data_IF_646444406312
#
_entry.id   IF_646444406312
#
_cell.length_a   1.000
_cell.length_b   1.000
_cell.length_c   1.000
_cell.angle_alpha   90.00
_cell.angle_beta   90.00
_cell.angle_gamma   90.00
#
_symmetry.space_group_name_H-M   'P 1'
#
loop_
_entity.id
_entity.type
_entity.pdbx_description
1 polymer ?
#
# COMPACT_ATOMS: atom_id res chain seq x y z
N UNK A 1 3.10 -26.03 -2.09
CA UNK A 1 3.39 -24.91 -1.72
C UNK A 1 2.92 -24.72 -0.17
N UNK A 2 3.18 -23.65 0.75
CA UNK A 2 2.66 -24.15 1.86
C UNK A 2 1.49 -24.38 2.47
N UNK A 3 0.32 -23.70 1.81
CA UNK A 3 -0.90 -24.42 2.54
C UNK A 3 -1.37 -25.89 1.44
N UNK A 4 -0.88 -26.16 0.82
CA UNK A 4 -1.34 -28.02 0.88
C UNK A 4 -0.16 -28.57 1.97
N UNK A 5 0.56 -28.43 2.53
CA UNK A 5 1.10 -28.75 3.42
C UNK A 5 0.40 -28.82 5.33
N UNK A 6 -0.12 -27.28 5.25
CA UNK A 6 -0.73 -26.34 6.42
C UNK A 6 -2.04 -26.05 5.66
N UNK A 7 -3.54 -26.85 5.47
CA UNK A 7 -4.56 -26.79 5.07
C UNK A 7 -5.20 -25.75 6.20
N UNK A 8 -4.65 -25.21 7.27
CA UNK A 8 -6.10 -24.45 7.85
C UNK A 8 -4.63 -22.77 8.15
N UNK A 9 -4.20 -23.02 6.88
CA UNK A 9 -3.13 -21.64 7.46
C UNK A 9 -3.47 -20.88 5.73
N UNK A 10 -3.50 -19.32 5.94
CA UNK A 10 -3.74 -18.55 5.40
C UNK A 10 -2.44 -18.47 4.26
N UNK A 11 -2.27 -18.19 3.30
CA UNK A 11 -1.18 -17.10 2.59
C UNK A 11 -1.30 -15.72 2.02
N UNK A 12 -1.35 -14.90 2.67
CA UNK A 12 -1.43 -13.51 2.27
C UNK A 12 -0.72 -12.77 1.62
N UNK A 13 -0.72 -11.94 0.60
CA UNK A 13 -0.27 -11.06 -0.25
C UNK A 13 0.09 -9.73 0.63
N UNK A 14 1.12 -9.16 1.01
CA UNK A 14 1.32 -7.77 1.83
C UNK A 14 0.67 -6.96 1.61
N UNK A 15 -0.35 -6.39 2.33
CA UNK A 15 -1.13 -5.11 1.80
C UNK A 15 -0.52 -4.11 1.58
N UNK A 16 0.76 -3.59 2.45
CA UNK A 16 1.57 -2.16 2.51
C UNK A 16 2.48 -2.42 0.84
N UNK A 17 2.57 -3.66 0.48
CA UNK A 17 3.11 -3.61 -0.83
C UNK A 17 2.54 -4.13 -1.91
N UNK A 18 0.87 -4.27 -1.76
CA UNK A 18 0.07 -4.53 -3.07
C UNK A 18 -0.35 -3.11 -2.93
N UNK A 19 -0.36 -2.10 -2.22
CA UNK A 19 -0.99 -0.68 -2.02
C UNK A 19 0.32 -0.08 -2.63
N UNK A 20 1.40 0.14 -2.40
CA UNK A 20 2.71 0.59 -3.00
C UNK A 20 2.73 0.39 -4.57
N UNK A 21 2.69 -1.06 -5.03
CA UNK A 21 2.38 -1.68 -6.45
C UNK A 21 1.01 -0.78 -7.06
N UNK A 22 0.26 -0.21 -6.11
CA UNK A 22 -1.05 0.43 -6.82
C UNK A 22 -0.47 1.78 -6.94
N UNK A 23 -0.04 2.43 -6.11
CA UNK A 23 0.72 3.67 -6.27
C UNK A 23 1.75 4.18 -7.64
N UNK A 24 2.57 2.93 -7.77
CA UNK A 24 3.86 3.11 -8.70
C UNK A 24 2.68 2.89 -10.14
N UNK A 25 1.42 1.98 -10.01
CA UNK A 25 1.10 1.84 -11.42
C UNK A 25 -0.09 3.04 -11.57
N UNK A 26 -0.36 3.86 -11.16
CA UNK A 26 -0.58 5.21 -10.81
C UNK A 26 0.21 5.84 -11.79
N UNK A 27 1.83 6.11 -11.44
CA UNK A 27 2.60 6.71 -12.42
C UNK A 27 2.53 6.31 -14.11
N UNK A 28 2.08 5.02 -13.74
CA UNK A 28 2.38 4.91 -15.36
C UNK A 28 0.87 5.42 -15.81
N UNK A 29 0.16 5.84 -15.50
CA UNK A 29 -1.20 7.28 -16.78
C UNK A 29 -0.39 8.36 -16.93
N UNK A 30 -0.90 8.07 -18.19
CA UNK A 30 0.38 9.26 -19.03
C UNK A 30 0.25 10.42 -18.19
N UNK A 31 -1.56 11.25 -18.27
CA UNK A 31 -1.03 12.57 -17.11
C UNK A 31 -0.11 12.44 -16.17
N UNK A 32 -0.34 11.61 -15.04
CA UNK A 32 0.18 11.49 -13.90
C UNK A 32 1.45 11.85 -13.88
N UNK A 33 2.09 10.64 -15.11
CA UNK A 33 3.43 10.23 -14.85
C UNK A 33 4.10 11.62 -15.43
N UNK A 34 3.81 12.62 -16.88
CA UNK A 34 3.56 13.71 -17.13
C UNK A 34 3.82 14.94 -16.19
N UNK A 35 2.87 14.76 -15.21
CA UNK A 35 2.93 15.63 -14.10
C UNK A 35 4.08 15.66 -13.18
N UNK A 36 4.18 14.56 -12.64
CA UNK A 36 5.11 14.00 -11.42
C UNK A 36 6.57 14.09 -12.07
N UNK A 37 6.51 14.06 -13.89
CA UNK A 37 7.79 14.53 -14.36
C UNK A 37 8.59 15.88 -14.32
N UNK A 38 7.43 16.53 -14.53
CA UNK A 38 7.55 18.22 -14.57
C UNK A 38 7.83 19.04 -13.19
N UNK A 39 7.04 17.69 -12.00
CA UNK A 39 7.66 18.47 -10.52
C UNK A 39 8.97 17.84 -10.43
N UNK A 40 9.76 16.59 -10.65
CA UNK A 40 10.95 15.48 -10.45
C UNK A 40 11.79 17.06 -10.77
N UNK A 41 11.58 17.96 -11.87
CA UNK A 41 12.39 18.56 -12.63
C UNK A 41 12.50 19.73 -12.06
N UNK A 42 11.58 20.74 -11.29
CA UNK A 42 11.93 21.42 -10.35
C UNK A 42 12.72 20.82 -9.28
N UNK A 43 12.37 19.83 -8.47
CA UNK A 43 13.06 19.44 -7.08
C UNK A 43 14.93 19.26 -7.53
N UNK A 44 14.86 18.46 -8.85
CA UNK A 44 16.06 18.08 -9.35
C UNK A 44 17.56 19.74 -9.18
N UNK A 45 16.61 20.84 -9.92
CA UNK A 45 17.09 21.98 -10.45
C UNK A 45 17.48 22.39 -9.49
N UNK A 46 16.51 22.51 -8.07
CA UNK A 46 16.92 23.16 -6.81
C UNK A 46 17.58 22.14 -5.70
N UNK A 47 17.79 20.98 -5.66
CA UNK A 47 18.40 19.95 -5.07
C UNK A 47 20.14 19.69 -5.12
N UNK A 48 20.48 19.71 -6.78
CA UNK A 48 21.25 19.48 -7.52
C UNK A 48 22.33 20.83 -7.32
N UNK A 49 21.57 22.00 -6.96
CA UNK A 49 22.69 23.07 -6.33
C UNK A 49 22.52 23.36 -5.77
N UNK A 50 23.52 23.68 -4.64
CA UNK A 50 23.75 23.99 -3.09
C UNK A 50 23.42 25.30 -2.76
N UNK A 51 23.82 26.46 -3.79
CA UNK A 51 23.19 27.89 -3.71
C UNK A 51 21.44 27.49 -3.42
N UNK A 52 20.89 26.86 -5.20
CA UNK A 52 19.27 27.40 -5.04
C UNK A 52 18.73 26.59 -3.47
N UNK A 53 18.99 25.57 -3.16
CA UNK A 53 18.66 24.72 -2.01
C UNK A 53 18.93 25.79 -0.79
N UNK A 54 19.86 26.18 -0.57
CA UNK A 54 20.16 27.19 0.48
C UNK A 54 19.53 28.50 0.63
N UNK A 55 19.43 29.02 -0.80
CA UNK A 55 18.29 30.35 -1.44
C UNK A 55 16.98 29.91 -0.53
N UNK A 56 16.24 29.06 -1.31
CA UNK A 56 14.79 28.28 -1.02
C UNK A 56 14.71 28.47 0.48
N UNK A 57 15.73 27.58 0.85
CA UNK A 57 15.59 27.22 2.34
C UNK A 57 15.48 28.31 3.23
N UNK A 58 16.12 29.39 3.43
CA UNK A 58 16.26 30.37 3.81
C UNK A 58 15.69 31.67 3.48
N UNK A 59 15.87 31.73 2.95
CA UNK A 59 14.62 32.99 1.86
C UNK A 59 13.15 33.11 1.68
N UNK A 60 12.83 31.97 1.75
CA UNK A 60 11.48 31.38 1.21
C UNK A 60 10.80 29.88 1.95
N UNK A 61 11.04 28.75 1.98
CA UNK A 61 10.33 28.22 2.62
C UNK A 61 10.66 27.94 4.20
N UNK A 62 11.31 28.84 5.12
CA UNK A 62 11.67 28.75 6.33
C UNK A 62 12.52 27.27 6.99
N UNK A 63 13.61 26.99 5.88
CA UNK A 63 14.23 25.72 6.55
C UNK A 63 13.49 24.86 6.26
N UNK A 64 12.28 24.80 5.66
CA UNK A 64 11.65 23.88 5.13
C UNK A 64 11.90 22.69 3.85
N UNK A 65 11.52 21.42 3.99
CA UNK A 65 12.16 20.71 2.81
C UNK A 65 10.75 20.35 1.34
N UNK A 66 11.39 20.44 0.19
CA UNK A 66 10.46 19.99 -0.49
C UNK A 66 10.41 18.63 -0.51
N UNK A 67 10.92 17.80 -0.57
CA UNK A 67 11.10 16.06 -0.75
C UNK A 67 10.66 15.73 0.92
N UNK A 68 9.67 14.86 0.70
CA UNK A 68 9.25 14.11 2.39
C UNK A 68 8.93 12.92 2.25
N UNK A 69 10.34 11.97 2.67
CA UNK A 69 10.71 10.70 2.42
C UNK A 69 9.45 9.97 3.17
N UNK A 70 8.94 9.02 2.54
CA UNK A 70 8.27 7.81 3.08
C UNK A 70 8.71 6.85 3.49
N UNK A 71 8.46 5.48 3.87
CA UNK A 71 8.95 4.29 3.53
C UNK A 71 9.21 3.42 2.58
N UNK A 72 8.69 3.72 1.40
CA UNK A 72 8.55 3.71 -0.19
C UNK A 72 8.56 4.67 -0.87
N UNK A 73 9.39 4.72 -1.94
CA UNK A 73 9.68 5.33 -3.08
C UNK A 73 8.67 5.91 -3.93
N UNK A 74 7.80 5.43 -3.72
CA UNK A 74 6.28 5.95 -4.24
C UNK A 74 5.23 6.58 -3.29
N UNK A 75 5.33 6.11 -2.46
CA UNK A 75 4.83 6.96 -1.26
C UNK A 75 5.84 8.31 -1.06
N UNK A 76 6.87 8.05 -1.06
CA UNK A 76 7.74 10.02 -1.25
C UNK A 76 7.32 10.26 -1.85
N UNK A 77 6.93 10.05 -3.24
CA UNK A 77 6.23 11.12 -4.68
C UNK A 77 5.14 11.63 -4.36
N UNK A 78 4.21 10.85 -3.57
CA UNK A 78 2.90 11.59 -3.38
C UNK A 78 3.31 13.03 -2.22
N UNK A 79 3.95 12.36 -0.99
CA UNK A 79 4.06 13.27 -0.07
C UNK A 79 4.77 14.58 -0.42
N UNK A 80 6.11 14.42 -1.85
CA UNK A 80 6.89 15.59 -2.24
C UNK A 80 5.64 16.28 -2.97
N UNK A 81 4.90 15.53 -3.49
CA UNK A 81 3.87 16.49 -4.37
C UNK A 81 2.94 17.70 -3.39
N UNK A 82 2.71 17.17 -2.15
CA UNK A 82 1.99 17.65 -1.32
C UNK A 82 2.96 18.54 -0.82
N UNK A 83 4.42 18.71 -0.58
CA UNK A 83 4.92 19.66 -0.30
C UNK A 83 5.40 20.74 -1.06
N UNK A 84 5.24 20.25 -2.07
CA UNK A 84 5.85 20.94 -3.66
C UNK A 84 4.39 22.18 -3.54
N UNK A 85 3.29 21.93 -3.31
CA UNK A 85 1.83 22.35 -3.46
C UNK A 85 1.83 23.32 -2.28
N UNK A 86 2.23 22.85 -1.12
CA UNK A 86 2.45 23.88 0.12
C UNK A 86 3.04 24.98 -0.45
N UNK A 87 4.46 24.50 -1.23
CA UNK A 87 5.28 25.71 -1.15
C UNK A 87 4.99 26.53 -2.76
N UNK A 88 4.40 26.58 -3.38
CA UNK A 88 3.87 26.75 -4.62
C UNK A 88 4.44 28.12 -4.69
N UNK A 89 3.69 29.26 -3.38
CA UNK A 89 3.72 30.63 -3.64
C UNK A 89 5.23 30.51 -3.58
N UNK A 90 5.77 29.97 -2.80
CA UNK A 90 7.47 29.93 -1.86
C UNK A 90 8.09 30.58 -3.16
N UNK A 91 7.89 29.29 -3.88
CA UNK A 91 8.72 28.82 -4.88
C UNK A 91 8.66 29.79 -6.10
N UNK A 92 7.24 30.49 -6.69
CA UNK A 92 6.73 31.13 -7.34
C UNK A 92 7.66 33.37 -7.18
N UNK A 93 7.54 33.10 -6.26
CA UNK A 93 8.38 34.15 -5.39
C UNK A 93 10.01 34.19 -5.38
N UNK A 94 10.32 32.67 -4.95
CA UNK A 94 11.74 32.41 -5.48
C UNK A 94 12.24 32.99 -6.91
N UNK A 95 11.75 32.59 -7.67
CA UNK A 95 11.84 32.60 -9.22
C UNK A 95 11.48 33.68 -10.02
N UNK A 96 11.01 34.55 -9.10
CA UNK A 96 9.96 36.22 -9.56
C UNK A 96 11.52 37.60 -8.57
N UNK A 97 12.12 36.50 -7.72
CA UNK A 97 13.07 37.82 -6.95
C UNK A 97 14.31 37.97 -7.83
N UNK A 98 14.60 39.15 -7.35
CA UNK A 98 15.90 40.11 -8.03
C UNK A 98 17.28 39.60 -7.92
N UNK A 99 17.33 38.29 -7.00
CA UNK A 99 18.34 37.89 -6.27
C UNK A 99 18.32 36.26 -7.89
N UNK A 100 17.38 35.40 -7.72
CA UNK A 100 17.34 34.59 -8.83
C UNK A 100 17.48 35.50 -10.11
N UNK A 101 17.14 36.60 -10.54
CA UNK A 101 17.23 37.25 -11.81
C UNK A 101 18.75 37.63 -11.71
N UNK A 102 19.35 38.38 -11.13
CA UNK A 102 20.75 38.58 -10.66
C UNK A 102 21.84 37.52 -10.70
N UNK A 103 21.12 36.19 -10.79
CA UNK A 103 21.84 35.32 -10.61
C UNK A 103 22.49 34.60 -12.19
N UNK A 104 23.96 33.83 -11.90
CA UNK A 104 24.35 33.18 -13.26
C UNK A 104 23.37 31.66 -13.36
N UNK A 105 22.99 31.26 -12.41
CA UNK A 105 21.97 30.27 -12.86
C UNK A 105 20.38 30.32 -13.71
N UNK A 106 20.29 31.16 -13.35
CA UNK A 106 18.80 32.00 -14.42
C UNK A 106 18.85 31.97 -15.51
N UNK A 107 20.22 31.83 -16.46
CA UNK A 107 20.84 32.01 -17.77
C UNK A 107 20.62 30.59 -18.19
N UNK A 108 21.04 29.01 -17.44
CA UNK A 108 20.77 27.98 -18.07
C UNK A 108 19.22 27.23 -18.80
N UNK A 109 19.57 26.53 -19.79
CA UNK A 109 18.09 26.76 -20.54
C UNK A 109 17.35 24.80 -19.52
N UNK A 110 17.69 24.89 -18.48
CA UNK A 110 17.54 23.95 -17.42
C UNK A 110 16.27 24.68 -16.44
N UNK A 111 16.86 26.00 -16.07
CA UNK A 111 16.55 26.94 -15.30
C UNK A 111 15.67 27.36 -16.03
N UNK A 112 15.64 28.06 -17.34
CA UNK A 112 14.14 28.51 -17.83
C UNK A 112 13.05 27.92 -18.29
N UNK A 113 13.45 26.41 -18.30
CA UNK A 113 12.20 25.65 -18.35
C UNK A 113 11.49 24.89 -17.04
N UNK A 114 12.20 25.29 -16.02
CA UNK A 114 11.27 25.26 -14.64
C UNK A 114 11.18 26.60 -14.40
N UNK A 115 11.29 27.57 -14.75
CA UNK A 115 10.74 28.81 -14.05
C UNK A 115 9.66 29.06 -15.19
N UNK A 116 9.25 28.23 -16.52
CA UNK A 116 7.79 28.24 -17.36
C UNK A 116 7.31 27.01 -16.90
N UNK A 117 7.25 26.17 -15.93
CA UNK A 117 7.09 25.24 -15.27
C UNK A 117 6.44 25.81 -13.92
N UNK A 118 6.81 26.40 -12.92
CA UNK A 118 6.73 26.66 -12.07
C UNK A 118 5.81 28.39 -12.21
N UNK A 119 5.60 29.10 -13.36
CA UNK A 119 4.81 30.29 -13.63
C UNK A 119 3.61 29.64 -14.16
N UNK A 120 3.79 28.35 -14.76
CA UNK A 120 2.62 27.87 -15.69
C UNK A 120 1.54 27.46 -14.79
N UNK A 121 0.13 28.50 -14.76
CA UNK A 121 -1.09 28.37 -14.20
C UNK A 121 -1.74 26.93 -14.28
N UNK A 122 -1.80 26.30 -15.90
CA UNK A 122 -2.05 24.99 -15.76
C UNK A 122 -1.17 24.13 -14.94
N UNK A 123 -0.46 23.94 -15.05
CA UNK A 123 0.26 22.82 -14.47
C UNK A 123 0.29 23.06 -12.54
N UNK A 124 -0.09 23.69 -12.65
CA UNK A 124 -0.54 23.55 -10.90
C UNK A 124 -1.92 23.30 -10.49
N UNK A 125 -2.92 23.70 -11.52
CA UNK A 125 -3.90 23.09 -11.28
C UNK A 125 -3.86 21.42 -11.52
N UNK A 126 -3.20 21.09 -12.41
CA UNK A 126 -3.13 19.58 -13.30
C UNK A 126 -2.60 18.88 -11.70
N UNK A 127 -1.16 19.60 -11.52
CA UNK A 127 -0.61 19.11 -10.33
C UNK A 127 -1.46 18.78 -8.71
N UNK A 128 -2.42 20.02 -8.43
CA UNK A 128 -3.43 19.38 -7.51
C UNK A 128 -4.37 18.57 -7.58
N UNK A 129 -5.20 18.49 -9.03
CA UNK A 129 -5.75 17.37 -9.72
C UNK A 129 -5.40 15.92 -9.15
N UNK A 130 -3.83 15.65 -9.62
CA UNK A 130 -2.92 14.40 -9.66
C UNK A 130 -2.84 14.28 -8.01
N UNK A 131 -2.79 15.29 -7.16
CA UNK A 131 -2.80 14.93 -5.72
C UNK A 131 -4.07 14.79 -4.85
N UNK A 132 -4.92 15.26 -5.22
CA UNK A 132 -6.34 15.19 -4.81
C UNK A 132 -6.71 13.45 -5.33
N UNK A 133 -6.52 12.91 -6.61
CA UNK A 133 -6.32 11.88 -6.78
C UNK A 133 -6.15 10.95 -6.48
N UNK A 134 -4.60 10.72 -5.72
CA UNK A 134 -4.12 9.66 -5.45
C UNK A 134 -3.81 9.97 -3.66
N UNK A 135 -4.34 11.04 -3.22
CA UNK A 135 -4.17 11.12 -1.21
C UNK A 135 -5.00 10.03 -0.77
N UNK A 136 -6.05 9.85 -1.20
CA UNK A 136 -6.88 9.20 -0.63
C UNK A 136 -6.08 7.54 -0.08
N UNK A 137 -5.49 6.89 -1.22
CA UNK A 137 -4.70 6.18 -1.49
C UNK A 137 -3.29 5.81 -0.71
N UNK A 138 -2.41 7.32 -1.15
CA UNK A 138 -1.50 7.68 -0.13
C UNK A 138 -1.50 7.00 1.25
N UNK A 139 -2.78 7.45 2.00
CA UNK A 139 -2.83 7.91 3.41
C UNK A 139 -2.94 6.76 4.01
N UNK A 140 -3.93 5.72 3.00
CA UNK A 140 -4.04 4.28 3.47
C UNK A 140 -2.74 3.58 3.78
N UNK A 141 -2.07 3.56 2.75
CA UNK A 141 -0.71 3.28 3.02
C UNK A 141 0.02 4.00 4.38
N UNK A 142 -0.10 5.20 4.71
CA UNK A 142 0.70 5.72 5.32
C UNK A 142 0.35 5.59 7.08
N UNK A 143 -1.23 4.93 6.93
CA UNK A 143 -1.91 4.27 7.68
C UNK A 143 -1.65 2.91 8.96
N UNK A 144 -1.04 2.19 7.66
CA UNK A 144 -0.91 0.70 7.73
C UNK A 144 0.67 0.83 8.36
N UNK A 145 1.56 2.04 7.72
CA UNK A 145 2.67 2.03 8.33
C UNK A 145 2.89 2.85 9.66
N UNK A 146 1.93 3.65 10.15
CA UNK A 146 2.37 3.85 11.67
C UNK A 146 1.61 3.19 12.55
N UNK A 147 2.50 2.63 13.14
CA UNK A 147 2.60 1.29 14.08
C UNK A 147 1.12 1.42 15.07
N UNK A 148 0.47 2.40 15.40
CA UNK A 148 -0.14 2.73 15.74
C UNK A 148 -1.71 1.76 16.64
N UNK A 149 -2.24 1.50 14.96
CA UNK A 149 -2.99 0.63 15.01
C UNK A 149 -3.61 -0.87 13.66
N UNK A 150 -3.58 -1.55 14.59
CA UNK A 150 -4.04 -3.23 13.62
C UNK A 150 -4.67 -2.51 12.22
N UNK A 151 -3.41 -2.97 11.21
CA UNK A 151 -3.76 -2.96 9.95
C UNK A 151 -4.65 -3.63 9.00
N UNK A 152 -4.52 -5.20 9.58
CA UNK A 152 -5.83 -6.06 9.19
C UNK A 152 -7.25 -5.81 9.09
N UNK A 153 -7.86 -5.67 10.62
CA UNK A 153 -9.53 -5.30 10.49
C UNK A 153 -9.56 -4.04 9.91
N UNK A 154 -8.60 -3.37 9.20
CA UNK A 154 -9.17 -1.70 9.05
C UNK A 154 -8.90 -2.02 7.20
N UNK A 155 -7.95 -2.26 7.34
CA UNK A 155 -7.31 -2.12 5.33
C UNK A 155 -8.74 -1.76 4.65
N UNK A 156 -9.24 -3.19 4.50
CA UNK A 156 -10.35 -3.31 3.42
C UNK A 156 -11.57 -2.33 3.48
N UNK A 157 -11.93 -1.68 4.59
CA UNK A 157 -13.23 -0.54 4.15
C UNK A 157 -12.23 0.81 4.19
N UNK A 158 -10.83 0.87 4.67
CA UNK A 158 -10.32 2.10 4.24
C UNK A 158 -10.03 1.99 2.75
N UNK A 159 -9.77 1.67 1.92
CA UNK A 159 -9.27 1.08 0.84
C UNK A 159 -10.75 1.72 -0.12
N UNK A 160 -12.12 0.93 0.58
CA UNK A 160 -13.22 1.36 0.32
C UNK A 160 -13.72 3.07 0.12
N UNK A 161 -13.66 3.02 1.26
CA UNK A 161 -13.78 4.74 1.46
C UNK A 161 -12.69 5.34 0.67
N UNK A 162 -10.85 5.19 0.16
CA UNK A 162 -10.58 5.73 -0.31
C UNK A 162 -11.00 5.53 -2.04
N UNK A 163 -11.53 4.44 -2.29
CA UNK A 163 -12.18 4.69 -3.71
C UNK A 163 -13.41 5.66 -3.61
N UNK A 164 -14.51 6.17 -2.70
CA UNK A 164 -15.06 6.68 -2.63
C UNK A 164 -15.14 8.34 -2.18
N UNK A 165 -13.75 8.42 -1.71
CA UNK A 165 -13.55 9.59 -1.40
C UNK A 165 -12.77 10.18 -3.10
N UNK A 166 -12.25 9.29 -3.75
CA UNK A 166 -11.66 9.89 -5.44
C UNK A 166 -13.11 10.30 -6.11
N UNK A 167 -13.96 9.61 -5.63
CA UNK A 167 -15.04 9.04 -6.16
C UNK A 167 -15.54 11.31 -5.87
N UNK A 168 -15.98 10.84 -4.89
CA UNK A 168 -16.41 12.15 -4.53
C UNK A 168 -15.65 13.88 -4.55
N UNK A 169 -14.39 13.55 -4.30
CA UNK A 169 -13.47 14.81 -4.68
C UNK A 169 -14.14 15.43 -6.48
N UNK A 170 -14.49 14.47 -7.14
CA UNK A 170 -13.99 14.27 -8.43
C UNK A 170 -15.70 15.17 -9.07
N UNK A 171 -16.50 14.94 -8.00
CA UNK A 171 -17.68 15.28 -8.48
C UNK A 171 -18.77 14.32 -8.84
N UNK A 172 -18.34 13.38 -8.53
CA UNK A 172 -18.81 11.63 -9.52
C UNK A 172 -18.96 11.67 -10.74
N UNK A 173 -18.24 12.72 -11.49
CA UNK A 173 -17.75 12.28 -12.87
C UNK A 173 -16.55 11.34 -13.14
N UNK A 174 -17.18 10.11 -13.84
CA UNK A 174 -16.38 8.87 -14.02
C UNK A 174 -15.04 9.21 -15.31
N UNK A 175 -15.54 10.29 -15.16
CA UNK A 175 -14.07 10.81 -16.84
C UNK A 175 -12.99 10.88 -15.96
N UNK A 176 -13.29 11.60 -15.28
CA UNK A 176 -11.92 12.08 -13.81
C UNK A 176 -11.38 11.14 -13.04
N UNK A 177 -12.13 9.96 -12.64
CA UNK A 177 -11.44 9.26 -11.72
C UNK A 177 -11.43 7.88 -11.87
N UNK A 178 -11.99 7.42 -13.39
CA UNK A 178 -12.14 6.29 -13.82
C UNK A 178 -10.83 5.31 -14.52
N UNK A 179 -9.68 6.72 -14.92
CA UNK A 179 -8.43 5.63 -14.89
C UNK A 179 -7.64 5.67 -13.38
N UNK A 180 -7.85 6.21 -12.25
CA UNK A 180 -7.18 5.91 -11.14
C UNK A 180 -8.30 4.47 -10.64
N UNK A 181 -9.47 4.35 -10.70
CA UNK A 181 -9.89 3.61 -10.20
C UNK A 181 -10.15 2.63 -11.29
N UNK A 182 -9.78 2.44 -12.68
CA UNK A 182 -9.18 1.34 -13.08
C UNK A 182 -7.98 0.78 -12.51
N UNK A 183 -6.83 1.31 -11.98
CA UNK A 183 -5.45 0.99 -11.42
C UNK A 183 -6.00 -0.37 -10.07
N UNK A 184 -7.09 0.67 -8.96
CA UNK A 184 -7.23 0.12 -7.64
C UNK A 184 -8.12 -1.09 -8.75
N UNK A 185 -9.28 -1.17 -9.25
CA UNK A 185 -9.60 -2.33 -9.45
C UNK A 185 -8.94 -3.79 -9.97
N UNK A 186 -7.79 -3.29 -10.84
CA UNK A 186 -7.09 -3.94 -11.39
C UNK A 186 -6.15 -5.19 -9.99
N UNK A 187 -5.72 -4.09 -8.94
CA UNK A 187 -5.20 -5.33 -7.83
C UNK A 187 -5.96 -4.91 -6.99
N UNK A 188 -7.46 -4.66 -6.59
CA UNK A 188 -8.45 -4.95 -5.90
C UNK A 188 -8.65 -6.64 -5.40
N UNK A 189 -9.01 -7.14 -7.14
CA UNK A 189 -9.18 -8.65 -6.95
C UNK A 189 -8.20 -9.13 -6.42
N UNK A 190 -6.79 -9.40 -6.78
CA UNK A 190 -6.05 -9.76 -5.55
C UNK A 190 -5.19 -9.91 -4.61
N UNK A 191 -5.87 -8.97 -4.03
CA UNK A 191 -6.08 -8.53 -2.09
C UNK A 191 -6.56 -8.53 -1.72
N UNK A 192 -7.80 -7.21 -2.14
CA UNK A 192 -8.98 -6.95 -1.10
C UNK A 192 -10.13 -8.38 -0.98
N UNK A 193 -10.24 -8.89 -2.23
CA UNK A 193 -11.00 -10.06 -2.13
C UNK A 193 -10.88 -11.07 -1.57
N UNK A 194 -9.51 -11.19 -0.89
CA UNK A 194 -8.98 -12.13 0.09
C UNK A 194 -9.98 -12.29 0.89
N UNK A 195 -10.32 -13.83 1.77
CA UNK A 195 -11.04 -14.02 2.72
C UNK A 195 -10.97 -13.50 3.75
N UNK A 196 -9.52 -13.93 4.09
CA UNK A 196 -8.71 -12.88 5.52
C UNK A 196 -9.16 -11.49 5.63
N UNK A 197 -9.18 -10.57 4.55
CA UNK A 197 -9.35 -8.78 4.60
C UNK A 197 -10.87 -8.94 4.89
N UNK A 198 -11.40 -9.47 4.14
CA UNK A 198 -13.48 -9.03 4.27
C UNK A 198 -13.30 -9.59 5.33
N UNK A 199 -12.88 -10.85 6.07
CA UNK A 199 -13.61 -11.51 7.65
C UNK A 199 -13.44 -10.36 8.43
N UNK A 200 -12.22 -9.90 8.44
CA UNK A 200 -11.41 -9.16 9.57
C UNK A 200 -12.44 -7.70 9.45
N UNK A 201 -12.85 -7.31 8.15
CA UNK A 201 -13.28 -6.03 8.11
C UNK A 201 -14.78 -6.34 8.55
N UNK A 202 -15.56 -7.23 8.42
CA UNK A 202 -17.05 -7.77 9.31
C UNK A 202 -16.97 -7.96 10.56
N UNK A 203 -15.84 -8.31 11.04
CA UNK A 203 -15.55 -8.62 12.56
C UNK A 203 -15.26 -7.21 13.08
N UNK A 204 -14.54 -6.17 12.48
CA UNK A 204 -14.35 -5.41 12.91
C UNK A 204 -15.51 -4.07 13.94
N UNK A 205 -15.84 -4.58 15.21
CA UNK A 205 -16.91 -3.81 15.67
C UNK A 205 -16.57 -2.38 15.52
N UNK A 206 -15.53 -1.59 15.27
CA UNK A 206 -15.60 -0.65 15.32
C UNK A 206 -16.25 0.09 13.23
N UNK A 207 -15.79 -0.19 12.76
CA UNK A 207 -16.82 -0.49 11.35
C UNK A 207 -18.00 -0.56 10.88
N UNK A 208 -18.55 -1.58 12.37
CA UNK A 208 -19.90 -2.73 11.90
C UNK A 208 -21.04 -1.20 12.36
N UNK A 209 -20.32 -0.70 13.52
CA UNK A 209 -21.29 0.80 13.79
C UNK A 209 -21.51 1.97 13.15
N UNK A 210 -20.17 1.99 11.91
CA UNK A 210 -20.56 3.16 11.31
C UNK A 210 -21.74 3.21 10.58
N UNK A 211 -22.50 4.57 9.98
CA UNK A 211 -23.55 4.69 9.18
C UNK A 211 -23.05 4.31 7.80
N UNK A 212 -21.84 4.00 7.23
CA UNK A 212 -20.98 3.92 6.35
C UNK A 212 -20.77 2.47 6.04
N UNK A 213 -21.06 1.41 7.02
CA UNK A 213 -20.95 0.49 6.71
C UNK A 213 -22.12 -0.60 5.83
N UNK A 214 -21.09 -0.92 4.50
CA UNK A 214 -21.50 -1.65 3.59
C UNK A 214 -21.10 -3.26 4.08
N UNK A 215 -22.05 -4.30 3.30
CA UNK A 215 -21.76 -5.58 3.00
C UNK A 215 -22.06 -5.89 1.99
N UNK A 216 -20.98 -6.39 0.87
CA UNK A 216 -21.36 -6.73 -0.11
C UNK A 216 -21.26 -8.37 0.24
N UNK A 217 -21.35 -9.18 -0.59
CA UNK A 217 -21.94 -10.81 -0.93
C UNK A 217 -20.47 -11.18 -0.13
N UNK A 218 -19.77 -10.35 -0.79
CA UNK A 218 -17.85 -11.11 -0.96
C UNK A 218 -17.66 -11.31 0.59
N UNK A 219 -18.06 -10.28 1.55
CA UNK A 219 -17.98 -10.16 3.04
C UNK A 219 -18.83 -11.53 3.75
N UNK A 220 -19.81 -11.67 3.30
CA UNK A 220 -20.12 -12.36 3.77
C UNK A 220 -19.41 -14.27 3.84
N UNK A 221 -19.36 -14.62 1.94
CA UNK A 221 -18.55 -15.60 1.25
C UNK A 221 -17.08 -15.75 2.19
N UNK A 222 -16.22 -14.66 2.22
CA UNK A 222 -15.14 -14.73 2.48
C UNK A 222 -15.08 -14.96 4.06
N UNK A 223 -15.72 -14.70 4.87
CA UNK A 223 -16.40 -14.78 6.63
C UNK A 223 -16.59 -16.54 6.73
N UNK A 224 -17.16 -17.17 5.61
CA UNK A 224 -17.89 -18.08 6.01
C UNK A 224 -16.06 -19.17 5.66
N UNK A 225 -15.64 -18.52 4.52
CA UNK A 225 -14.37 -19.91 3.84
C UNK A 225 -13.72 -19.61 5.08
N UNK A 226 -13.62 -18.51 6.09
CA UNK A 226 -12.48 -18.15 6.95
C UNK A 226 -13.24 -19.24 8.01
N UNK A 227 -13.91 -19.48 8.58
CA UNK A 227 -14.87 -20.03 9.21
C UNK A 227 -14.37 -21.69 9.33
N UNK A 228 -15.16 -21.94 8.39
CA UNK A 228 -14.28 -23.50 7.76
C UNK A 228 -12.85 -24.12 7.70
N UNK A 229 -11.91 -22.43 7.05
CA UNK A 229 -10.91 -23.18 7.12
C UNK A 229 -9.96 -23.05 8.48
N UNK A 230 -10.06 -22.19 9.25
CA UNK A 230 -9.50 -21.87 10.31
C UNK A 230 -10.01 -23.24 11.30
N UNK A 231 -11.41 -23.23 11.62
CA UNK A 231 -11.92 -24.45 12.53
C UNK A 231 -11.86 -25.53 11.80
N UNK A 232 -11.39 -26.81 12.52
CA UNK A 232 -11.71 -28.67 11.60
C UNK A 232 -12.74 -29.10 12.26
N UNK A 233 -13.21 -28.63 12.96
CA UNK A 233 -14.63 -29.20 14.06
C UNK A 233 -16.32 -28.81 13.15
N UNK A 234 -16.40 -29.76 12.75
CA UNK A 234 -17.82 -29.02 12.24
C UNK A 234 -19.25 -28.91 12.97
N UNK A 235 -19.20 -29.42 14.42
CA UNK A 235 -20.15 -28.34 14.75
C UNK A 235 -19.42 -27.28 15.70
N UNK A 236 -18.39 -27.26 16.25
CA UNK A 236 -17.77 -25.70 16.31
C UNK A 236 -17.89 -24.82 14.95
N UNK A 237 -17.96 -25.24 13.61
CA UNK A 237 -18.12 -24.14 12.64
C UNK A 237 -19.67 -24.00 12.09
N UNK A 238 -20.68 -24.72 12.69
CA UNK A 238 -22.03 -24.31 13.29
C UNK A 238 -22.48 -23.97 13.88
N UNK A 239 -21.82 -23.56 15.30
CA UNK A 239 -21.96 -22.92 16.50
C UNK A 239 -21.75 -21.75 16.37
N UNK A 240 -20.31 -21.53 15.32
CA UNK A 240 -19.72 -20.09 15.05
C UNK A 240 -20.61 -19.26 14.17
N UNK A 241 -20.92 -19.93 13.21
CA UNK A 241 -21.76 -19.41 12.14
C UNK A 241 -23.23 -18.81 12.62
N UNK A 242 -23.81 -19.90 13.47
CA UNK A 242 -25.43 -19.18 14.76
C UNK A 242 -24.62 -18.15 15.53
N UNK A 243 -23.69 -17.73 16.12
CA UNK A 243 -23.11 -16.88 16.77
C UNK A 243 -23.26 -15.73 16.28
N UNK A 244 -22.73 -15.43 14.87
CA UNK A 244 -22.65 -14.29 13.70
C UNK A 244 -23.87 -13.45 14.41
N UNK A 245 -25.34 -13.56 14.37
CA UNK A 245 -26.15 -12.83 14.13
C UNK A 245 -26.05 -12.25 15.63
N UNK A 246 -25.84 -12.81 16.76
CA UNK A 246 -25.92 -12.07 18.09
C UNK A 246 -24.98 -11.02 18.15
N UNK A 247 -23.89 -11.08 17.38
CA UNK A 247 -22.47 -10.24 17.34
C UNK A 247 -23.28 -8.74 15.96
N UNK A 248 -23.94 -9.17 15.41
CA UNK A 248 -24.69 -8.43 13.92
C UNK A 248 -25.49 -7.73 14.57
N UNK A 249 -26.43 -8.14 15.33
CA UNK A 249 -27.26 -7.33 16.41
C UNK A 249 -27.17 -6.52 17.65
N UNK A 250 -25.83 -6.52 18.29
CA UNK A 250 -25.13 -6.43 19.36
C UNK A 250 -26.09 -6.92 20.54
N UNK A 251 -26.71 -8.66 20.49
CA UNK A 251 -27.23 -8.89 22.01
C UNK A 251 -26.17 -9.16 22.91
N UNK A 252 -26.83 -9.37 24.27
CA UNK A 252 -25.90 -9.46 25.36
C UNK A 252 -24.68 -8.23 25.50
N UNK A 253 -23.77 -9.36 25.04
CA UNK A 253 -22.24 -8.69 26.50
C UNK A 253 -22.00 -7.74 24.61
N UNK A 254 -22.24 -8.16 23.46
CA UNK A 254 -21.60 -7.17 22.60
C UNK A 254 -22.94 -5.54 22.59
N UNK A 255 -24.01 -5.53 23.26
CA UNK A 255 -24.70 -4.47 23.59
C UNK A 255 -24.62 -3.71 24.56
N UNK A 256 -23.58 -3.89 25.01
CA UNK A 256 -23.50 -3.42 27.03
C UNK A 256 -23.18 -1.49 26.38
N UNK A 257 -23.28 -0.89 27.14
CA UNK A 257 -22.58 0.46 27.29
C UNK A 257 -21.00 0.78 27.76
N UNK A 258 -20.58 -0.73 27.92
CA UNK A 258 -19.00 -0.89 28.26
C UNK A 258 -18.55 -1.09 26.50
N UNK A 259 -19.39 -2.22 25.82
CA UNK A 259 -18.96 -2.61 24.53
C UNK A 259 -19.41 -1.75 23.83
N UNK A 260 -20.09 -1.28 23.53
CA UNK A 260 -20.30 0.14 22.59
C UNK A 260 -19.65 1.05 22.83
N UNK A 261 -18.61 1.79 24.07
CA UNK A 261 -18.29 2.80 24.21
C UNK A 261 -16.51 2.98 23.77
N UNK A 262 -16.00 1.15 24.00
CA UNK A 262 -14.91 0.92 23.96
C UNK A 262 -14.53 0.52 22.37
N UNK A 263 -15.40 0.16 21.70
CA UNK A 263 -15.12 -0.45 20.51
C UNK A 263 -14.43 0.29 19.16
N UNK A 264 -14.07 1.89 19.53
CA UNK A 264 -13.21 2.39 18.42
C UNK A 264 -11.59 2.83 19.17
N UNK A 265 -11.83 2.63 20.96
CA UNK A 265 -10.67 2.87 21.66
C UNK A 265 -9.69 1.40 21.54
N UNK A 266 -10.30 0.39 21.20
CA UNK A 266 -9.56 -0.90 21.84
C UNK A 266 -9.03 -1.61 20.70
N UNK A 267 -8.12 -1.93 20.66
CA UNK A 267 -7.72 -2.54 19.68
C UNK A 267 -8.96 -4.19 18.96
N UNK A 268 -9.35 -4.22 17.78
CA UNK A 268 -11.01 -5.30 17.79
C UNK A 268 -10.27 -6.62 18.11
N UNK A 269 -9.15 -7.26 18.16
CA UNK A 269 -8.78 -8.30 19.14
C UNK A 269 -9.11 -8.67 20.67
N UNK A 270 -8.66 -7.36 20.79
CA UNK A 270 -8.94 -7.02 22.57
C UNK A 270 -10.49 -6.69 23.06
N UNK A 271 -10.98 -6.05 22.14
CA UNK A 271 -12.36 -5.84 22.04
C UNK A 271 -12.97 -7.23 22.10
N UNK A 272 -12.74 -7.86 21.34
CA UNK A 272 -13.54 -9.86 20.69
C UNK A 272 -12.94 -10.37 22.18
N UNK A 273 -11.78 -10.26 22.38
CA UNK A 273 -11.38 -11.02 23.55
C UNK A 273 -12.17 -10.71 25.27
N UNK A 274 -12.19 -9.66 25.30
CA UNK A 274 -13.15 -8.77 26.32
C UNK A 274 -14.61 -8.81 25.99
N UNK A 275 -15.34 -8.74 25.23
CA UNK A 275 -16.57 -8.84 24.70
C UNK A 275 -17.73 -9.72 24.35
N UNK A 276 -16.65 -10.76 23.64
CA UNK A 276 -16.83 -11.98 22.93
C UNK A 276 -16.72 -13.11 23.42
N UNK A 277 -17.30 -13.10 25.18
CA UNK A 277 -17.64 -14.68 26.07
C UNK A 277 -19.11 -15.10 25.92
N UNK A 278 -19.93 -14.83 25.22
CA UNK A 278 -21.43 -15.04 24.92
C UNK A 278 -20.92 -16.24 23.48
N UNK A 279 -20.44 -15.95 23.07
CA UNK A 279 -20.03 -16.32 21.75
C UNK A 279 -18.59 -16.98 21.45
N UNK A 280 -18.24 -17.89 22.58
CA UNK A 280 -16.80 -18.08 22.52
C UNK A 280 -16.28 -18.65 21.23
N UNK A 281 -16.92 -19.57 20.43
CA UNK A 281 -16.33 -19.87 19.02
C UNK A 281 -16.03 -19.10 17.92
N UNK A 282 -17.17 -18.05 17.59
CA UNK A 282 -16.84 -16.88 16.74
C UNK A 282 -15.92 -15.96 17.50
N UNK A 283 -15.21 -16.01 19.07
CA UNK A 283 -14.43 -14.95 19.57
C UNK A 283 -13.15 -15.57 19.09
N UNK A 284 -12.87 -17.23 19.12
CA UNK A 284 -11.62 -17.79 18.84
C UNK A 284 -11.25 -17.37 17.54
N UNK A 285 -12.17 -17.27 16.44
CA UNK A 285 -11.83 -17.24 15.11
C UNK A 285 -11.79 -15.55 15.17
N UNK A 286 -12.47 -14.93 15.22
CA UNK A 286 -11.99 -13.45 15.38
C UNK A 286 -11.15 -12.56 16.06
N UNK A 287 -10.79 -13.50 16.98
CA UNK A 287 -9.34 -13.17 17.28
C UNK A 287 -7.89 -13.34 16.16
N UNK A 288 -7.95 -14.50 16.25
CA UNK A 288 -7.12 -15.46 15.19
C UNK A 288 -6.85 -14.69 13.81
N UNK A 289 -8.35 -14.03 13.38
CA UNK A 289 -8.15 -13.20 11.93
C UNK A 289 -7.95 -11.94 12.23
N UNK A 290 -8.32 -11.03 13.50
CA UNK A 290 -7.90 -9.53 13.82
C UNK A 290 -6.63 -9.50 14.19
N UNK A 291 -6.04 -10.51 14.95
CA UNK A 291 -4.79 -10.44 15.60
C UNK A 291 -3.41 -10.39 14.09
N UNK A 292 -3.86 -11.32 13.02
CA UNK A 292 -2.99 -11.07 11.43
C UNK A 292 -2.31 -9.85 11.41
N UNK A 293 -1.13 -9.62 11.24
CA UNK A 293 -0.42 -8.66 10.50
C UNK A 293 -0.81 -8.50 8.80
N UNK A 294 -0.71 -7.36 8.11
CA UNK A 294 -0.85 -7.20 6.87
C UNK A 294 0.37 -6.43 6.40
N UNK A 295 0.85 -6.09 7.29
CA UNK A 295 2.49 -5.53 6.45
C UNK A 295 3.73 -6.04 6.30
N UNK A 296 4.44 -6.52 5.65
CA UNK A 296 5.71 -6.61 5.62
C UNK A 296 6.58 -5.88 5.07
N UNK A 297 6.27 -4.83 5.11
CA UNK A 297 7.20 -3.78 4.52
C UNK A 297 8.47 -3.13 5.17
N UNK A 298 8.67 -2.87 6.54
CA UNK A 298 9.39 -2.89 7.75
C UNK A 298 10.53 -3.73 7.87
N UNK A 299 9.79 -5.22 6.78
CA UNK A 299 10.67 -6.43 6.68
C UNK A 299 11.30 -6.56 5.07
N UNK A 300 10.72 -5.76 4.07
CA UNK A 300 11.07 -5.70 2.88
C UNK A 300 12.22 -4.76 3.07
N UNK A 301 12.28 -3.75 3.35
CA UNK A 301 13.41 -2.79 3.19
C UNK A 301 14.72 -3.23 3.99
N UNK A 302 14.46 -4.18 4.85
CA UNK A 302 15.77 -5.04 5.40
C UNK A 302 16.27 -5.82 4.94
N UNK A 303 15.41 -6.56 4.10
CA UNK A 303 15.12 -7.55 3.31
C UNK A 303 16.15 -7.42 1.96
N UNK A 304 15.70 -6.26 1.30
CA UNK A 304 16.69 -5.44 -0.18
C UNK A 304 17.94 -4.91 -0.12
N UNK A 305 18.51 -4.22 1.49
CA UNK A 305 19.48 -4.32 2.12
C UNK A 305 20.12 -5.65 1.76
N UNK A 306 19.87 -6.54 2.49
CA UNK A 306 20.47 -8.06 2.60
C UNK A 306 20.89 -8.55 0.75
N UNK A 307 19.62 -8.27 0.13
CA UNK A 307 19.64 -9.09 -1.83
C UNK A 307 20.61 -8.57 -1.90
N UNK A 308 21.09 -7.05 -1.45
CA UNK A 308 22.07 -6.00 -2.19
C UNK A 308 23.53 -6.22 -1.45
N UNK A 309 23.64 -7.22 -0.31
CA UNK A 309 24.79 -7.60 0.34
C UNK A 309 24.96 -9.18 -0.05
N UNK A 310 24.02 -9.55 -0.71
CA UNK A 310 23.79 -11.27 -0.93
C UNK A 310 24.47 -11.28 -2.28
N UNK A 311 24.26 -10.18 -3.13
CA UNK A 311 24.28 -10.51 -4.62
C UNK A 311 26.00 -10.02 -4.31
N UNK A 312 26.68 -9.36 -3.83
CA UNK A 312 28.06 -9.45 -3.48
C UNK A 312 29.10 -10.67 -2.31
N UNK A 313 28.69 -11.50 -1.63
CA UNK A 313 29.21 -12.50 -0.88
C UNK A 313 28.34 -13.30 -0.60
N UNK A 314 28.87 -14.73 -0.99
CA UNK A 314 28.70 -16.00 -0.69
C UNK A 314 28.98 -16.68 -0.19
N UNK A 315 28.78 -16.03 1.37
CA UNK A 315 29.40 -17.35 2.48
C UNK A 315 28.16 -17.55 3.69
N UNK A 316 28.07 -18.53 3.81
CA UNK A 316 27.04 -18.96 4.59
C UNK A 316 27.52 -18.96 6.19
N UNK A 317 28.82 -18.36 6.70
CA UNK A 317 28.84 -17.81 8.07
C UNK A 317 28.28 -16.11 8.31
N UNK A 318 28.11 -15.51 7.33
CA UNK A 318 27.59 -13.97 6.76
C UNK A 318 25.46 -14.01 7.04
N UNK A 319 25.43 -15.59 6.55
CA UNK A 319 23.96 -15.46 6.28
C UNK A 319 23.57 -16.03 8.31
N UNK A 320 24.18 -16.60 9.09
CA UNK A 320 24.06 -17.43 10.30
C UNK A 320 23.99 -15.60 11.50
N UNK A 321 24.80 -15.09 11.37
CA UNK A 321 25.23 -13.70 11.60
C UNK A 321 23.91 -12.85 11.62
N UNK A 322 23.86 -12.53 10.22
CA UNK A 322 22.60 -11.95 9.93
C UNK A 322 21.71 -12.42 10.42
N UNK A 323 20.81 -13.37 10.71
CA UNK A 323 19.72 -13.72 10.69
C UNK A 323 19.40 -13.67 12.82
N UNK A 324 20.77 -13.67 13.34
CA UNK A 324 20.77 -13.32 14.16
C UNK A 324 21.00 -12.28 14.32
N UNK A 325 21.45 -10.83 13.84
CA UNK A 325 21.38 -9.42 13.72
C UNK A 325 19.78 -8.99 13.70
N UNK A 326 19.21 -9.63 12.54
CA UNK A 326 17.93 -9.27 12.18
C UNK A 326 17.09 -9.48 13.67
N UNK A 327 17.31 -10.98 13.96
CA UNK A 327 16.23 -11.25 15.05
C UNK A 327 16.79 -10.39 16.32
N UNK A 328 17.91 -10.05 16.37
CA UNK A 328 17.98 -8.83 17.55
C UNK A 328 17.67 -7.66 17.13
N UNK A 329 17.58 -7.14 15.94
CA UNK A 329 17.42 -5.70 15.68
C UNK A 329 15.64 -5.73 15.46
N UNK A 330 14.66 -6.67 15.87
CA UNK A 330 13.48 -7.05 15.60
C UNK A 330 13.00 -6.87 16.60
N UNK A 331 13.35 -7.67 17.99
CA UNK A 331 13.53 -7.90 19.57
C UNK A 331 13.67 -6.40 20.14
N UNK A 332 14.48 -6.04 19.38
CA UNK A 332 14.83 -4.96 20.54
C UNK A 332 14.01 -3.27 20.00
N UNK A 333 13.52 -3.41 18.39
CA UNK A 333 12.61 -2.61 18.34
C UNK A 333 11.01 -2.88 18.81
N UNK A 334 10.41 -4.07 19.39
CA UNK A 334 9.56 -4.72 20.33
C UNK A 334 9.65 -4.09 21.38
N UNK A 335 11.01 -4.46 22.03
CA UNK A 335 10.92 -4.04 23.44
C UNK A 335 10.73 -2.52 23.31
N UNK A 336 11.37 -1.81 22.21
CA UNK A 336 11.59 0.32 22.34
C UNK A 336 9.82 0.29 22.38
N UNK A 337 9.23 -0.66 21.71
CA UNK A 337 7.89 -0.57 21.41
C UNK A 337 6.69 -0.19 22.73
N UNK A 338 7.35 -1.59 23.37
CA UNK A 338 6.29 -2.14 24.66
C UNK A 338 7.17 -0.59 25.82
N UNK A 339 8.09 -0.13 25.91
CA UNK A 339 8.41 0.84 26.39
C UNK A 339 7.79 2.34 26.12
N UNK A 340 7.13 2.64 24.73
CA UNK A 340 6.52 4.03 24.09
C UNK A 340 8.01 5.15 23.85
N UNK A 341 8.98 4.37 23.56
CA UNK A 341 10.61 4.86 22.74
C UNK A 341 9.89 5.61 21.45
N UNK A 342 9.52 6.87 21.44
CA UNK A 342 9.58 7.06 19.39
C UNK A 342 10.48 6.53 18.96
N UNK A 343 10.01 6.74 17.96
CA UNK A 343 11.15 5.75 16.50
C UNK A 343 11.84 7.39 16.09
N UNK A 344 13.14 7.87 16.49
CA UNK A 344 13.60 9.07 16.50
C UNK A 344 14.93 8.86 17.55
N UNK A 345 14.84 8.07 18.37
CA UNK A 345 16.04 8.22 19.42
C UNK A 345 16.94 7.42 18.72
N UNK A 346 16.91 6.34 17.72
CA UNK A 346 18.07 5.63 17.35
C UNK A 346 17.94 5.65 16.38
N UNK A 347 19.59 6.10 15.92
CA UNK A 347 20.34 6.44 14.87
C UNK A 347 21.11 5.45 14.29
N UNK A 348 21.10 4.65 13.05
CA UNK A 348 22.04 4.57 12.08
C UNK A 348 21.40 3.69 11.17
N UNK A 349 20.00 3.30 10.69
CA UNK A 349 19.64 1.84 9.36
C UNK A 349 19.47 3.54 8.58
N UNK A 350 18.41 3.98 8.98
CA UNK A 350 17.37 4.69 8.61
C UNK A 350 17.66 5.72 7.25
N UNK A 351 19.31 6.31 7.85
CA UNK A 351 19.57 7.43 6.74
C UNK A 351 20.36 6.89 5.24
N UNK A 352 20.11 6.12 5.27
CA UNK A 352 21.14 5.01 4.11
C UNK A 352 19.50 4.57 3.30
N UNK A 353 18.78 4.49 4.01
CA UNK A 353 17.30 3.97 3.44
C UNK A 353 16.82 5.09 2.54
N UNK A 354 16.90 6.68 3.51
CA UNK A 354 16.23 7.62 2.83
C UNK A 354 16.87 8.11 1.56
N UNK A 355 17.99 7.87 1.54
CA UNK A 355 18.99 8.61 0.07
C UNK A 355 18.56 7.62 -0.98
N UNK A 356 18.48 6.00 -0.90
CA UNK A 356 17.96 5.44 -1.82
C UNK A 356 16.49 5.52 -2.45
N UNK A 357 15.59 6.06 -1.72
CA UNK A 357 14.33 6.85 -1.78
C UNK A 357 14.27 7.90 -2.14
N UNK A 358 14.95 8.78 -2.38
CA UNK A 358 15.18 9.99 -2.83
C UNK A 358 15.65 10.16 -4.65
N UNK A 359 16.61 9.00 -4.59
CA UNK A 359 17.37 9.00 -5.75
C UNK A 359 16.88 9.69 -7.11
N UNK A 360 15.23 8.88 -7.14
CA UNK A 360 14.63 9.07 -8.13
C UNK A 360 14.20 10.62 -8.39
N UNK A 361 14.26 11.45 -7.30
CA UNK A 361 14.17 12.76 -7.46
C UNK A 361 15.29 13.92 -7.29
N UNK A 362 16.35 13.53 -7.24
CA UNK A 362 17.69 13.93 -7.47
C UNK A 362 18.57 13.40 -8.59
N UNK A 363 18.31 12.20 -8.94
CA UNK A 363 19.24 11.74 -10.28
C UNK A 363 18.34 11.67 -11.40
N UNK A 364 18.62 11.91 -12.80
CA UNK A 364 18.49 11.35 -13.94
C UNK A 364 18.44 9.73 -14.19
N UNK A 365 17.29 9.31 -14.09
CA UNK A 365 17.54 7.53 -15.06
C UNK A 365 17.73 7.81 -16.57
N UNK A 366 19.50 7.58 -16.75
CA UNK A 366 19.74 7.21 -17.78
C UNK A 366 19.08 5.50 -18.08
N UNK A 367 18.41 5.59 -19.22
CA UNK A 367 18.15 4.31 -19.93
C UNK A 367 19.53 3.69 -20.09
N UNK A 368 19.73 3.38 -18.86
CA UNK A 368 20.28 1.88 -19.34
C UNK A 368 19.82 0.52 -19.93
N UNK A 369 19.61 0.45 -21.14
CA UNK A 369 19.46 -0.72 -21.79
C UNK A 369 21.37 -1.29 -21.74
N UNK A 370 20.91 -2.25 -21.00
CA UNK A 370 21.96 -3.26 -20.49
C UNK A 370 21.74 -4.36 -21.61
N UNK A 371 22.35 -4.59 -22.64
CA UNK A 371 21.98 -5.70 -23.39
C UNK A 371 22.30 -7.29 -22.67
N UNK A 372 21.54 -7.80 -22.11
CA UNK A 372 21.25 -9.02 -21.71
C UNK A 372 22.09 -10.08 -22.63
N UNK A 373 23.12 -10.35 -22.35
CA UNK A 373 23.64 -11.55 -23.32
C UNK A 373 25.09 -11.96 -21.92
N UNK A 374 24.31 -12.85 -21.22
CA UNK A 374 25.23 -13.65 -20.61
C UNK A 374 24.21 -15.15 -20.39
N UNK A 375 24.12 -15.97 -21.57
CA UNK A 375 23.99 -17.91 -20.90
C UNK A 375 24.61 -18.30 -19.75
N UNK A 376 23.39 -18.30 -18.73
CA UNK A 376 24.27 -19.12 -17.53
C UNK A 376 23.48 -20.61 -17.98
N UNK A 377 24.71 -21.33 -18.34
CA UNK A 377 24.53 -22.85 -18.10
C UNK A 377 24.04 -23.29 -17.06
N UNK A 378 22.45 -23.33 -17.34
CA UNK A 378 21.65 -24.41 -16.41
C UNK A 378 22.58 -25.54 -16.29
N UNK A 379 23.51 -26.28 -15.69
CA UNK A 379 23.82 -27.27 -15.00
C UNK A 379 24.22 -27.70 -13.82
N UNK A 380 24.18 -28.75 -13.11
CA UNK A 380 24.15 -29.16 -11.71
C UNK A 380 23.72 -28.23 -10.15
N UNK A 381 22.77 -28.35 -10.45
CA UNK A 381 21.65 -28.70 -9.10
C UNK A 381 20.50 -30.00 -8.80
N UNK A 382 21.57 -30.87 -9.41
CA UNK A 382 21.03 -32.30 -8.82
C UNK A 382 22.37 -33.08 -7.98
N UNK A 383 22.39 -32.92 -7.04
CA UNK A 383 23.31 -33.54 -6.09
C UNK A 383 23.39 -32.56 -4.37
N UNK A 384 22.49 -33.10 -3.70
CA UNK A 384 22.65 -32.77 -1.86
C UNK A 384 21.66 -33.10 -1.37
N UNK A 385 21.00 -33.95 -1.61
CA UNK A 385 19.76 -34.64 -0.67
C UNK A 385 20.30 -36.16 -0.32
N UNK A 386 21.05 -36.42 0.58
CA UNK A 386 21.76 -38.18 0.15
C UNK A 386 22.07 -38.44 1.67
N UNK A 387 21.30 -38.37 2.33
CA UNK A 387 22.26 -39.91 3.71
C UNK A 387 21.06 -39.81 4.69
N UNK A 388 20.16 -40.40 4.81
CA UNK A 388 20.90 -41.59 6.05
C UNK A 388 19.21 -42.15 5.57
N UNK A 389 19.84 -43.89 4.95
CA UNK A 389 18.59 -44.89 5.06
C UNK A 389 18.39 -45.85 6.69
N UNK A 390 17.30 -45.95 6.63
CA UNK A 390 17.18 -47.28 6.87
C UNK A 390 15.49 -47.38 6.08
N UNK A 391 15.76 -49.28 6.09
CA UNK A 391 14.93 -50.06 4.78
C UNK A 391 13.90 -50.68 5.50
N UNK A 392 12.76 -50.94 4.42
CA UNK A 392 12.21 -52.02 4.47
C UNK A 392 10.75 -51.64 4.54
N UNK A 393 9.46 -51.62 3.47
CA UNK A 393 9.82 -52.92 2.25
C UNK A 393 8.69 -52.52 1.57
N UNK A 394 8.36 -52.98 0.12
CA UNK A 394 7.32 -53.37 -0.77
C UNK A 394 6.36 -52.78 -0.39
N UNK A 395 5.43 -52.67 -1.70
CA UNK A 395 5.14 -52.84 -3.09
C UNK A 395 4.42 -52.12 -3.89
N UNK A 396 4.30 -51.83 -5.37
CA UNK A 396 3.44 -51.61 -6.33
C UNK A 396 2.83 -50.05 -6.89
N UNK A 397 3.03 -50.39 -8.15
CA UNK A 397 3.05 -49.49 -9.53
C UNK A 397 1.28 -49.57 -9.76
N UNK A 398 0.97 -48.18 -10.34
CA UNK A 398 0.57 -47.66 -11.42
C UNK A 398 -0.08 -46.25 -11.91
N UNK A 399 -0.11 -45.72 -12.63
CA UNK A 399 -0.85 -44.11 -13.01
C UNK A 399 -2.37 -44.05 -13.60
N UNK A 400 -2.71 -43.16 -14.23
CA UNK A 400 -3.20 -42.46 -14.54
C UNK A 400 -4.73 -41.50 -13.45
N UNK A 401 -5.42 -40.59 -13.91
CA UNK A 401 -5.63 -40.38 -15.49
C UNK A 401 -6.11 -39.03 -14.97
N UNK A 402 -6.28 -37.97 -16.57
CA UNK A 402 -6.46 -36.74 -16.75
C UNK A 402 -7.92 -36.57 -16.86
N UNK A 403 -8.38 -35.86 -16.32
CA UNK A 403 -10.31 -35.38 -16.77
C UNK A 403 -10.45 -33.87 -16.83
N UNK A 404 -10.19 -33.95 -18.50
CA UNK A 404 -10.86 -32.60 -18.55
C UNK A 404 -12.20 -32.30 -18.72
N UNK A 405 -13.44 -31.15 -17.97
CA UNK A 405 -14.85 -30.80 -18.57
C UNK A 405 -14.64 -29.39 -19.06
N UNK A 406 -15.01 -29.78 -20.17
CA UNK A 406 -15.53 -27.83 -20.56
C UNK A 406 -16.93 -27.83 -20.70
N UNK A 407 -17.57 -26.73 -20.40
CA UNK A 407 -19.14 -26.29 -20.76
C UNK A 407 -18.49 -24.50 -20.24
N UNK A 408 -18.50 -23.66 -21.02
CA UNK A 408 -19.50 -23.64 -22.48
C UNK A 408 -20.79 -22.07 -22.06
N UNK A 409 -20.75 -20.94 -22.15
CA UNK A 409 -21.28 -19.85 -22.64
C UNK A 409 -22.22 -19.52 -21.88
N UNK A 410 -22.41 -17.61 -21.70
CA UNK A 410 -22.31 -16.66 -22.33
C UNK A 410 -22.60 -15.18 -21.55
N UNK A 411 -23.01 -14.08 -22.11
CA UNK A 411 -22.94 -12.97 -21.07
C UNK A 411 -24.07 -12.12 -21.35
N UNK A 412 -23.99 -11.02 -20.10
CA UNK A 412 -25.56 -10.18 -20.80
C UNK A 412 -25.11 -8.83 -20.88
N UNK A 413 -25.75 -8.32 -21.93
CA UNK A 413 -25.16 -6.82 -22.53
C UNK A 413 -26.13 -5.90 -21.84
N UNK A 414 -25.76 -4.50 -22.00
CA UNK A 414 -26.37 -3.82 -21.42
C UNK A 414 -27.38 -3.13 -21.84
N UNK A 415 -27.97 -2.05 -20.94
CA UNK A 415 -28.57 -0.61 -22.10
C UNK A 415 -29.07 0.38 -20.81
N UNK A 416 -29.11 1.90 -21.00
CA UNK A 416 -29.20 3.54 -20.39
C UNK A 416 -30.10 3.67 -19.99
N UNK A 417 -30.21 4.56 -19.00
CA UNK A 417 -31.18 5.88 -19.11
C UNK A 417 -30.72 7.12 -18.74
N UNK A 418 -30.91 7.83 -19.67
CA UNK A 418 -30.38 9.22 -19.55
C UNK A 418 -31.27 10.57 -18.66
N UNK A 419 -30.93 11.26 -17.67
CA UNK A 419 -31.24 12.52 -17.26
C UNK A 419 -30.60 13.59 -16.74
N UNK A 420 -30.24 14.64 -17.77
CA UNK A 420 -29.53 15.73 -17.82
C UNK A 420 -29.73 16.56 -16.71
N UNK A 421 -28.73 17.24 -15.92
CA UNK A 421 -28.93 18.44 -15.15
C UNK A 421 -27.90 19.66 -15.66
N UNK A 422 -28.16 20.71 -16.29
CA UNK A 422 -27.10 21.47 -16.77
C UNK A 422 -26.55 22.50 -15.31
N UNK A 423 -24.98 22.44 -14.83
CA UNK A 423 -24.35 23.20 -14.49
C UNK A 423 -23.07 23.72 -14.78
N UNK A 424 -23.07 25.17 -14.39
CA UNK A 424 -22.11 25.75 -15.84
C UNK A 424 -20.58 24.95 -15.03
N UNK A 425 -20.31 24.82 -16.46
CA UNK A 425 -18.40 23.79 -16.79
C UNK A 425 -17.94 25.34 -17.44
N UNK A 426 -17.38 26.15 -16.96
CA UNK A 426 -16.70 26.99 -17.11
C UNK A 426 -15.50 26.77 -16.87
N UNK A 427 -14.36 25.92 -16.60
CA UNK A 427 -13.48 25.72 -16.59
C UNK A 427 -11.66 24.27 -16.34
N UNK A 428 -12.52 23.17 -17.09
CA UNK A 428 -11.92 22.04 -17.57
C UNK A 428 -11.21 21.68 -18.88
N UNK A 429 -11.13 22.54 -19.54
CA UNK A 429 -10.30 22.34 -21.05
C UNK A 429 -9.28 21.54 -20.99
N UNK A 430 -8.24 21.10 -19.79
CA UNK A 430 -7.25 20.50 -19.83
C UNK A 430 -7.36 19.17 -19.75
N UNK A 431 -8.72 18.41 -19.38
CA UNK A 431 -8.65 17.23 -19.28
C UNK A 431 -9.44 16.49 -20.73
N UNK A 432 -10.02 17.20 -21.44
CA UNK A 432 -10.50 16.61 -22.89
C UNK A 432 -9.35 16.53 -23.61
N UNK A 433 -8.17 17.00 -23.53
CA UNK A 433 -6.96 16.57 -24.57
C UNK A 433 -6.40 15.76 -24.55
N UNK A 434 -6.06 15.57 -22.96
CA UNK A 434 -5.55 14.12 -22.56
C UNK A 434 -5.91 13.28 -21.98
N UNK A 435 -7.78 13.12 -22.25
CA UNK A 435 -8.39 12.06 -21.68
C UNK A 435 -8.93 11.04 -22.73
N UNK A 436 -8.67 11.42 -24.06
CA UNK A 436 -8.47 11.28 -25.27
C UNK A 436 -7.70 10.31 -25.82
N UNK A 437 -6.47 9.68 -25.35
CA UNK A 437 -5.40 8.72 -25.97
C UNK A 437 -6.14 7.34 -25.38
#
# INVERSE_FOLDING_TARGET
MLEEKRRHLFWTPCAAHCIDRMLEDFLNIKWIGECINKAKRITRLIYNNTWLLSFMKKEFTGGQELLKPAVTKFATTFFSLDSLLDHKNDLKKMFQSNKWLSSPFAKSDEAKEVEKIILNVPFWKKLQFVRKSLEPVAHVLQKIESDEIQSMPCIYGDMCRAKFEIKSIHGDDARKYGPVWGVIENHWNSLFHHPLYVAAYFLNPSYRCRTDFIVPPEVIRGLNECIVRLEADNGKRISASMQIPDFVSAKADFGTDLAVSTRMELDPAAWWQQHGISCLELQRIAIRILSQTCSSIGCEHTWSTYDQFRSKRHNCQSRKRWNELTYAHYNLRLREHQLGVKPGESFSFDSFMIESILDDWLVEAEKQAVQEDEEIVDSEMEQFYGDEMDENDHTDKRPAEMVTLAGVVEPFETSPAAAGVTTDDDGLDFLDDDLTE
#
